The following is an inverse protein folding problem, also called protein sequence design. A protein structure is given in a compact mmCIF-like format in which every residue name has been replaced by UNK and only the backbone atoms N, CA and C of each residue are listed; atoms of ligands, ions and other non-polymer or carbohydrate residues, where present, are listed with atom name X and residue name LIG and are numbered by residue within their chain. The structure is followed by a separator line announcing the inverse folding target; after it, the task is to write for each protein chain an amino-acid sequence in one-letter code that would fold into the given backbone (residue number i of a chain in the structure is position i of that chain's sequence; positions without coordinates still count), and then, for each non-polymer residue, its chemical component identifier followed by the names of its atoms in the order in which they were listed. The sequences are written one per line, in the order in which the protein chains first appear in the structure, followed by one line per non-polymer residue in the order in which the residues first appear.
data_IF_402092110428
#
_entry.id   IF_402092110428
#
_cell.length_a   1.000
_cell.length_b   1.000
_cell.length_c   1.000
_cell.angle_alpha   90.00
_cell.angle_beta   90.00
_cell.angle_gamma   90.00
#
_symmetry.space_group_name_H-M   'P 1'
#
loop_
_entity.id
_entity.type
_entity.pdbx_description
1 polymer ?
#
# COMPACT_ATOMS: atom_id res chain seq x y z
N UNK A 1 -6.87 25.63 6.21
CA UNK A 1 -5.48 25.06 5.33
C UNK A 1 -6.66 23.73 4.85
N UNK A 2 -6.37 23.52 3.79
CA UNK A 2 -7.16 22.85 3.19
C UNK A 2 -6.43 21.39 3.21
N UNK A 3 -7.40 20.22 3.40
CA UNK A 3 -6.65 18.51 3.64
C UNK A 3 -6.22 17.92 2.35
N UNK A 4 -5.02 18.48 2.07
CA UNK A 4 -4.77 18.11 0.86
C UNK A 4 -3.86 16.51 1.38
N UNK A 5 -4.62 15.46 0.59
CA UNK A 5 -4.27 13.99 -0.11
C UNK A 5 -2.91 14.15 -0.79
N UNK A 6 -2.10 13.36 -0.79
CA UNK A 6 -1.04 13.40 -2.00
C UNK A 6 -1.19 11.80 -2.41
N UNK A 7 -1.18 11.23 -3.47
CA UNK A 7 -1.58 10.16 -4.11
C UNK A 7 0.16 9.68 -4.19
N UNK A 8 0.49 8.31 -3.68
CA UNK A 8 1.98 7.95 -4.00
C UNK A 8 1.15 6.51 -4.85
N UNK A 9 1.95 6.57 -5.57
CA UNK A 9 2.01 5.51 -7.18
C UNK A 9 3.14 4.92 -7.45
N UNK A 10 3.73 3.38 -8.07
CA UNK A 10 4.53 2.91 -8.50
C UNK A 10 4.83 3.59 -10.05
N UNK A 11 3.74 4.24 -10.33
CA UNK A 11 3.99 4.69 -12.12
C UNK A 11 4.89 6.09 -11.94
N UNK A 12 6.06 5.76 -12.97
CA UNK A 12 6.79 7.02 -13.31
C UNK A 12 6.07 8.42 -13.64
N UNK A 13 6.31 9.21 -13.10
CA UNK A 13 5.80 10.23 -13.75
C UNK A 13 5.92 10.86 -15.33
N UNK A 14 6.82 10.15 -15.69
CA UNK A 14 7.12 10.38 -17.46
C UNK A 14 6.52 9.30 -18.17
N UNK A 15 5.78 8.33 -17.47
CA UNK A 15 4.90 7.47 -18.02
C UNK A 15 3.65 8.16 -18.42
N UNK A 16 3.27 9.01 -18.03
CA UNK A 16 2.10 9.78 -18.34
C UNK A 16 2.13 10.33 -19.67
N UNK A 17 0.77 10.44 -20.64
CA UNK A 17 0.90 11.76 -21.73
C UNK A 17 0.37 12.51 -21.19
N UNK A 18 0.02 13.50 -21.91
CA UNK A 18 -0.58 15.34 -21.98
C UNK A 18 -1.74 15.08 -21.59
N UNK A 19 -2.64 14.01 -21.56
CA UNK A 19 -3.95 13.94 -21.23
C UNK A 19 -4.00 13.24 -19.68
N UNK A 20 -3.20 12.91 -19.27
CA UNK A 20 -2.81 12.36 -17.70
C UNK A 20 -3.42 10.47 -17.79
N UNK A 21 -2.97 10.06 -19.01
CA UNK A 21 -3.30 8.50 -19.09
C UNK A 21 -1.86 8.37 -19.30
N UNK A 22 -1.87 6.79 -18.06
CA UNK A 22 -0.40 6.40 -18.34
C UNK A 22 -0.37 4.94 -19.27
N UNK A 23 0.88 5.28 -19.71
CA UNK A 23 1.00 4.64 -21.08
C UNK A 23 1.46 3.29 -21.02
N UNK A 24 2.07 2.78 -20.05
CA UNK A 24 3.19 1.29 -20.23
C UNK A 24 2.00 0.77 -19.05
N UNK A 25 1.75 -0.82 -20.04
CA UNK A 25 1.47 -2.11 -19.33
C UNK A 25 1.79 -2.23 -18.26
N UNK A 26 1.80 -2.05 -17.10
CA UNK A 26 2.47 -2.16 -15.50
C UNK A 26 1.74 -3.31 -15.04
N UNK A 27 2.01 -4.38 -14.61
CA UNK A 27 1.04 -5.49 -13.75
C UNK A 27 1.48 -5.14 -12.23
N UNK A 28 0.09 -4.95 -11.28
CA UNK A 28 0.27 -4.96 -10.07
C UNK A 28 -0.42 -6.08 -8.88
N UNK A 29 -1.86 -6.93 -10.22
CA UNK A 29 -2.40 -7.62 -9.33
C UNK A 29 -1.56 -9.06 -9.03
N UNK A 30 -1.82 -9.74 -7.66
CA UNK A 30 -1.30 -10.76 -7.01
C UNK A 30 -1.99 -11.64 -8.33
N UNK A 31 -2.98 -11.91 -8.75
CA UNK A 31 -3.62 -12.91 -10.41
C UNK A 31 -2.75 -12.69 -11.41
N UNK A 32 -1.70 -11.84 -11.51
CA UNK A 32 -0.79 -11.81 -12.75
C UNK A 32 0.42 -12.58 -12.22
N UNK A 33 0.66 -13.24 -11.42
CA UNK A 33 2.16 -13.66 -11.10
C UNK A 33 2.00 -14.99 -11.51
N UNK A 34 2.50 -15.15 -12.35
CA UNK A 34 2.87 -16.60 -13.65
C UNK A 34 2.56 -16.15 -14.84
N UNK A 35 1.64 -14.91 -15.16
CA UNK A 35 1.32 -14.84 -16.60
C UNK A 35 2.65 -14.02 -17.46
N UNK A 36 2.61 -14.26 -18.45
CA UNK A 36 3.57 -13.59 -19.71
C UNK A 36 3.37 -12.30 -20.26
N UNK A 37 3.68 -11.30 -20.29
CA UNK A 37 4.01 -10.16 -20.36
C UNK A 37 4.84 -9.41 -21.11
N UNK A 38 5.07 -8.97 -22.25
CA UNK A 38 5.50 -8.62 -23.32
C UNK A 38 6.57 -9.93 -23.74
N UNK A 39 6.87 -11.22 -23.36
CA UNK A 39 7.62 -12.05 -23.40
C UNK A 39 8.53 -12.08 -21.98
N UNK A 40 8.05 -11.68 -20.99
CA UNK A 40 8.64 -11.52 -19.60
C UNK A 40 7.47 -11.73 -18.60
N UNK A 41 8.34 -13.34 -17.83
CA UNK A 41 7.25 -13.58 -16.78
C UNK A 41 6.94 -12.62 -15.90
N UNK A 42 5.63 -12.21 -15.25
CA UNK A 42 5.61 -11.56 -13.90
C UNK A 42 5.80 -12.46 -12.64
N UNK A 43 6.82 -12.35 -11.88
CA UNK A 43 7.23 -13.34 -10.68
C UNK A 43 7.24 -12.75 -9.61
N UNK A 44 6.21 -13.77 -8.43
CA UNK A 44 6.16 -12.86 -7.35
C UNK A 44 7.26 -12.70 -6.62
N UNK A 45 8.33 -13.00 -6.94
CA UNK A 45 9.36 -11.87 -6.76
C UNK A 45 9.59 -10.12 -7.20
N UNK A 46 8.68 -10.01 -8.29
CA UNK A 46 8.54 -8.63 -9.21
C UNK A 46 7.11 -8.19 -8.27
N UNK A 47 6.05 -8.97 -7.99
CA UNK A 47 4.86 -8.84 -6.83
C UNK A 47 4.98 -8.28 -5.75
N UNK A 48 6.33 -9.04 -4.81
CA UNK A 48 6.63 -8.86 -3.68
C UNK A 48 7.55 -7.89 -3.84
N UNK A 49 8.13 -7.20 -4.18
CA UNK A 49 9.10 -6.06 -4.59
C UNK A 49 8.32 -4.95 -4.96
N UNK A 50 7.30 -4.82 -5.16
CA UNK A 50 6.30 -3.65 -5.22
C UNK A 50 5.70 -3.63 -3.70
N UNK A 51 5.19 -4.59 -3.24
CA UNK A 51 4.64 -4.65 -2.15
C UNK A 51 5.23 -3.74 -1.26
N UNK A 52 6.31 -4.42 -0.87
CA UNK A 52 7.78 -3.78 -0.31
C UNK A 52 7.99 -2.58 -0.61
N UNK A 53 8.36 -2.56 -1.28
CA UNK A 53 8.36 -0.66 -1.67
C UNK A 53 7.29 0.27 -1.19
N UNK A 54 5.98 -0.14 -1.18
CA UNK A 54 5.06 1.03 -0.23
C UNK A 54 4.89 0.66 1.27
N UNK A 55 5.06 -0.84 1.55
CA UNK A 55 5.18 -0.88 3.56
C UNK A 55 6.49 -0.37 3.75
N UNK A 56 7.26 -0.39 3.29
CA UNK A 56 8.88 0.66 3.43
C UNK A 56 8.42 1.65 3.62
N UNK A 57 7.78 2.43 2.56
CA UNK A 57 7.03 4.03 2.88
C UNK A 57 6.43 4.78 3.38
N UNK A 58 5.48 3.65 3.97
CA UNK A 58 4.57 3.93 5.16
C UNK A 58 5.12 4.00 6.09
N UNK A 59 6.15 2.78 6.59
CA UNK A 59 6.98 2.82 7.77
C UNK A 59 8.22 4.15 7.86
N UNK A 60 8.88 4.66 6.62
CA UNK A 60 9.52 5.73 6.60
C UNK A 60 8.89 7.04 6.80
N UNK A 61 7.35 7.03 6.67
CA UNK A 61 6.76 8.44 7.30
C UNK A 61 6.10 8.19 8.60
N UNK A 62 5.76 7.00 8.67
CA UNK A 62 5.61 6.68 10.10
C UNK A 62 6.84 7.20 11.28
N UNK A 63 8.04 6.70 10.67
CA UNK A 63 9.49 7.03 11.37
C UNK A 63 9.52 8.90 11.35
N UNK A 64 9.67 9.53 10.09
CA UNK A 64 9.54 10.85 10.48
C UNK A 64 8.55 11.90 10.96
N UNK A 65 7.37 10.89 11.20
CA UNK A 65 6.38 11.48 12.02
C UNK A 65 6.85 11.05 13.48
N UNK A 66 7.89 10.09 13.93
CA UNK A 66 7.62 9.66 15.28
C UNK A 66 6.37 8.63 15.65
N UNK A 67 5.38 8.16 14.46
CA UNK A 67 4.87 7.30 14.86
C UNK A 67 4.53 6.19 15.37
N UNK A 68 4.37 5.65 16.41
CA UNK A 68 4.42 4.30 16.92
C UNK A 68 3.39 3.22 16.65
N UNK A 69 2.24 3.87 16.21
CA UNK A 69 1.18 2.18 15.95
C UNK A 69 0.15 3.57 14.80
N UNK A 70 -0.55 2.67 14.28
CA UNK A 70 -1.60 3.53 13.48
C UNK A 70 -2.98 2.49 14.13
N UNK A 71 -4.27 3.78 13.75
CA UNK A 71 -5.81 3.30 14.52
C UNK A 71 -6.68 2.66 13.00
N UNK A 72 -6.77 2.00 13.44
CA UNK A 72 -8.06 1.70 12.53
C UNK A 72 -9.27 2.67 12.68
N UNK A 73 -9.54 3.99 11.52
CA UNK A 73 -10.10 4.59 11.74
C UNK A 73 -11.74 3.99 10.67
N UNK A 74 -11.52 3.01 10.02
CA UNK A 74 -12.78 2.66 9.31
C UNK A 74 -12.44 1.22 8.78
N UNK A 75 -12.99 0.41 8.45
CA UNK A 75 -12.63 -1.07 7.96
C UNK A 75 -14.22 -1.73 7.29
N UNK A 76 -13.29 -2.24 5.62
CA UNK A 76 -14.26 -3.30 5.31
C UNK A 76 -13.64 -4.41 4.92
N UNK A 77 -14.02 -5.75 5.89
CA UNK A 77 -13.91 -6.78 6.01
C UNK A 77 -14.58 -8.03 5.99
N UNK A 78 -14.40 -8.90 5.04
CA UNK A 78 -14.82 -10.39 5.51
C UNK A 78 -13.69 -11.58 6.21
N UNK A 79 -13.82 -11.48 7.21
CA UNK A 79 -12.69 -12.16 7.70
C UNK A 79 -12.64 -13.35 7.37
N UNK A 80 -13.53 -14.42 7.07
CA UNK A 80 -13.46 -16.12 6.74
C UNK A 80 -13.07 -16.26 5.39
N UNK A 81 -13.32 -14.91 4.03
CA UNK A 81 -12.86 -15.10 2.97
C UNK A 81 -11.30 -14.85 2.88
N UNK A 82 -11.04 -13.50 3.90
CA UNK A 82 -9.83 -13.19 3.61
C UNK A 82 -8.68 -13.98 4.82
N UNK A 83 -8.78 -15.10 5.39
CA UNK A 83 -8.68 -16.10 5.71
C UNK A 83 -7.98 -16.91 4.52
N UNK A 84 -9.37 -17.22 3.94
CA UNK A 84 -9.34 -18.51 2.73
C UNK A 84 -8.44 -17.85 1.14
N UNK A 85 -8.23 -16.75 1.21
CA UNK A 85 -7.53 -16.37 0.40
C UNK A 85 -6.30 -16.03 0.69
N UNK A 86 -5.91 -15.76 1.84
CA UNK A 86 -4.33 -16.22 2.52
C UNK A 86 -3.80 -17.32 1.95
N UNK A 87 -4.41 -18.62 2.49
CA UNK A 87 -4.72 -20.09 2.29
C UNK A 87 -3.99 -19.92 0.86
N UNK A 88 -5.28 -19.47 -0.11
CA UNK A 88 -5.31 -19.79 -1.40
C UNK A 88 -3.56 -19.13 -2.36
N UNK A 89 -3.94 -17.36 -1.85
CA UNK A 89 -2.56 -16.60 -2.33
C UNK A 89 -1.02 -17.53 -2.12
N UNK A 90 -0.94 -18.28 -0.67
CA UNK A 90 0.13 -18.57 -0.42
C UNK A 90 0.46 -20.19 -0.81
N UNK A 91 -0.32 -20.65 -1.07
CA UNK A 91 -0.62 -22.26 -1.87
C UNK A 91 -0.38 -22.02 -3.38
N UNK A 92 -0.68 -20.96 -4.28
CA UNK A 92 -1.27 -20.84 -5.71
C UNK A 92 -0.08 -20.05 -6.25
N UNK A 93 0.69 -19.18 -5.42
CA UNK A 93 1.67 -17.99 -5.56
C UNK A 93 2.60 -18.01 -4.64
N UNK A 94 3.17 -18.62 -3.85
CA UNK A 94 4.02 -18.84 -2.77
C UNK A 94 4.24 -17.41 -2.46
N UNK A 95 3.14 -16.53 -1.88
CA UNK A 95 3.07 -15.37 -1.43
C UNK A 95 2.74 -15.37 0.07
N UNK A 96 3.57 -15.61 1.05
CA UNK A 96 2.89 -15.48 2.45
C UNK A 96 2.47 -14.45 3.46
N UNK A 97 1.29 -14.09 4.43
CA UNK A 97 1.84 -13.64 5.19
C UNK A 97 1.56 -14.41 6.58
N UNK A 98 2.78 -14.45 7.22
CA UNK A 98 2.92 -14.91 8.26
C UNK A 98 2.55 -14.02 9.63
N UNK A 99 1.32 -14.96 10.84
CA UNK A 99 0.85 -13.91 11.65
C UNK A 99 -0.20 -14.57 12.22
N UNK A 100 -1.02 -14.42 13.13
CA UNK A 100 -2.10 -14.50 13.24
C UNK A 100 -3.17 -13.15 13.41
N UNK A 101 -4.16 -13.42 12.45
CA UNK A 101 -4.96 -11.74 11.90
C UNK A 101 -5.90 -12.07 12.76
N UNK A 102 -6.77 -11.11 13.85
CA UNK A 102 -7.28 -10.83 15.24
C UNK A 102 -8.42 -10.39 14.27
N UNK A 103 -9.63 -10.42 14.84
CA UNK A 103 -11.28 -9.44 14.31
C UNK A 103 -10.80 -8.37 14.59
N UNK A 104 -10.33 -7.94 13.40
CA UNK A 104 -10.05 -6.36 13.10
C UNK A 104 -11.16 -5.33 13.51
N UNK A 105 -11.40 -4.75 13.93
CA UNK A 105 -12.51 -3.54 14.52
C UNK A 105 -11.73 -1.96 14.78
N UNK A 106 -13.12 -1.18 14.08
CA UNK A 106 -12.97 0.43 14.25
C UNK A 106 -12.19 0.53 15.83
N UNK A 107 -11.11 1.40 15.85
CA UNK A 107 -10.76 1.86 16.97
C UNK A 107 -9.41 1.14 17.18
N UNK A 108 -9.52 -0.19 16.78
CA UNK A 108 -7.98 -0.79 17.38
C UNK A 108 -6.84 -0.26 16.67
N UNK A 109 -5.68 -0.11 17.72
CA UNK A 109 -4.45 0.44 17.62
C UNK A 109 -3.23 -1.03 17.08
N UNK A 110 -3.02 -0.61 16.09
CA UNK A 110 -2.04 -1.62 15.43
C UNK A 110 -0.75 -1.34 15.62
N UNK A 111 0.11 -1.93 16.35
CA UNK A 111 1.43 -1.96 16.55
C UNK A 111 2.31 -1.62 15.52
N UNK A 112 3.58 -0.88 15.12
CA UNK A 112 4.56 -0.61 14.05
C UNK A 112 5.20 -2.48 13.55
N UNK A 113 5.22 -2.99 14.85
CA UNK A 113 5.79 -4.63 14.17
C UNK A 113 4.60 -5.26 13.63
N UNK A 114 3.45 -4.96 14.11
CA UNK A 114 2.68 -6.02 13.16
C UNK A 114 1.44 -5.04 11.70
N UNK A 115 2.27 -3.73 11.49
CA UNK A 115 1.82 -3.02 10.55
C UNK A 115 2.06 -3.61 8.92
N UNK A 116 3.24 -4.09 8.68
CA UNK A 116 3.73 -5.03 7.56
C UNK A 116 2.50 -5.46 7.14
N UNK A 117 2.03 -6.47 7.68
CA UNK A 117 1.40 -7.51 7.55
C UNK A 117 -0.44 -7.35 7.34
N UNK A 118 -0.73 -6.07 7.85
CA UNK A 118 -1.84 -5.63 7.93
C UNK A 118 -2.39 -4.72 6.51
N UNK A 119 -0.72 -3.90 6.04
CA UNK A 119 -0.89 -3.57 4.81
C UNK A 119 -0.85 -4.54 3.62
N UNK A 120 -0.29 -5.88 4.13
CA UNK A 120 -0.39 -6.60 2.94
C UNK A 120 -1.88 -6.95 2.24
N UNK A 121 -2.42 -7.13 3.63
CA UNK A 121 -3.77 -7.11 3.24
C UNK A 121 -4.46 -6.36 2.42
N UNK A 122 -4.28 -5.23 2.58
CA UNK A 122 -4.53 -4.25 2.11
C UNK A 122 -4.24 -4.56 0.99
N UNK A 123 -3.19 -4.06 0.49
CA UNK A 123 -2.26 -4.15 -0.97
C UNK A 123 -2.89 -5.18 -1.52
N UNK A 124 -3.28 -6.30 -1.15
CA UNK A 124 -4.06 -7.42 -2.06
C UNK A 124 -5.57 -7.84 -2.17
N UNK A 125 -5.74 -6.53 -1.94
CA UNK A 125 -7.20 -6.44 -2.04
C UNK A 125 -8.18 -7.03 -0.53
N UNK A 126 -7.64 -7.73 0.35
CA UNK A 126 -8.05 -9.00 1.31
C UNK A 126 -9.04 -8.11 2.41
N UNK A 127 -8.97 -6.90 2.56
CA UNK A 127 -9.19 -6.03 3.38
C UNK A 127 -9.17 -4.76 2.91
N UNK A 128 -10.25 -3.28 3.09
CA UNK A 128 -10.30 -2.31 2.74
C UNK A 128 -9.92 -1.46 4.21
N UNK A 129 -8.87 -0.53 4.66
CA UNK A 129 -8.85 -0.05 5.99
C UNK A 129 -8.19 1.40 6.01
N UNK A 130 -9.11 2.04 6.63
CA UNK A 130 -8.38 3.82 6.70
C UNK A 130 -7.73 3.69 7.77
N UNK A 131 -6.63 4.03 8.08
CA UNK A 131 -5.42 3.88 9.26
C UNK A 131 -5.17 5.26 9.39
N UNK A 132 -5.41 5.95 10.92
CA UNK A 132 -5.35 7.24 11.17
C UNK A 132 -3.99 7.22 12.28
N UNK A 133 -3.62 8.27 12.66
CA UNK A 133 -2.56 8.60 13.72
C UNK A 133 -3.04 10.17 14.37
N UNK A 134 -3.94 10.44 14.89
CA UNK A 134 -4.35 11.47 15.02
C UNK A 134 -3.39 12.89 15.91
N UNK A 135 -2.67 12.32 16.76
CA UNK A 135 -1.65 12.65 17.47
C UNK A 135 -0.58 13.15 16.28
N UNK A 136 -0.49 12.69 15.40
CA UNK A 136 0.43 12.93 14.24
C UNK A 136 -0.44 13.63 13.04
N UNK A 137 -1.41 13.87 12.83
CA UNK A 137 -2.56 14.15 11.98
C UNK A 137 -2.19 13.16 10.62
N UNK A 138 -2.15 12.18 10.81
CA UNK A 138 -1.49 11.18 9.55
C UNK A 138 -2.63 10.43 9.12
N UNK A 139 -3.53 10.40 8.14
CA UNK A 139 -4.44 9.33 7.88
C UNK A 139 -3.81 8.73 6.34
N UNK A 140 -3.93 7.32 5.86
CA UNK A 140 -3.85 6.68 4.92
C UNK A 140 -4.48 5.77 4.54
N UNK A 141 -4.93 5.02 3.41
CA UNK A 141 -5.48 3.83 2.89
C UNK A 141 -4.95 3.53 1.52
N UNK A 142 -5.52 2.25 0.95
CA UNK A 142 -4.94 1.85 0.20
C UNK A 142 -6.41 2.10 -0.74
N UNK A 143 -6.20 2.20 -2.18
CA UNK A 143 -7.24 2.32 -3.03
C UNK A 143 -7.01 1.18 -3.96
N UNK A 144 -7.78 1.02 -5.28
CA UNK A 144 -7.24 0.55 -6.37
C UNK A 144 -6.22 0.64 -6.92
N UNK A 145 -5.47 -0.74 -7.51
CA UNK A 145 -4.42 -0.46 -8.40
C UNK A 145 -3.29 0.27 -7.50
N UNK A 146 -2.80 -0.41 -6.19
CA UNK A 146 -2.03 0.27 -5.95
C UNK A 146 -1.39 1.89 -5.92
N UNK A 147 -2.87 2.38 -5.41
CA UNK A 147 -2.80 3.87 -5.02
C UNK A 147 -2.88 4.57 -3.45
N UNK A 148 -1.89 4.44 -2.81
CA UNK A 148 -1.93 4.94 -1.28
C UNK A 148 -1.99 6.68 -0.99
N UNK A 149 -3.06 6.19 -0.62
CA UNK A 149 -3.40 8.09 -0.21
C UNK A 149 -3.12 8.50 0.93
N UNK A 150 -2.23 9.48 1.01
CA UNK A 150 -1.76 10.19 2.19
C UNK A 150 -2.47 11.55 2.67
N UNK A 151 -2.67 11.35 4.13
CA UNK A 151 -2.69 13.13 4.57
C UNK A 151 -1.45 12.58 5.45
N UNK A 152 -0.56 14.09 5.58
CA UNK A 152 0.16 14.16 7.18
C UNK A 152 1.06 15.79 6.96
N UNK A 153 1.51 15.78 8.02
CA UNK A 153 1.80 17.07 8.21
C UNK A 153 3.68 17.27 7.14
N UNK A 154 3.70 16.26 6.87
CA UNK A 154 5.16 15.97 6.20
C UNK A 154 5.35 17.21 4.96
N UNK A 155 5.94 17.96 4.87
CA UNK A 155 6.35 19.19 3.18
C UNK A 155 6.47 18.42 2.24
N UNK A 156 5.53 18.30 1.02
CA UNK A 156 5.86 17.66 -0.40
C UNK A 156 7.49 17.48 -0.44
N UNK A 157 8.49 18.15 -0.17
CA UNK A 157 9.89 17.67 -0.65
C UNK A 157 10.17 16.77 0.03
N UNK A 158 10.38 16.34 1.48
CA UNK A 158 10.50 15.58 2.44
C UNK A 158 10.19 14.17 2.11
N UNK A 159 8.59 14.40 1.56
CA UNK A 159 7.34 13.32 1.60
C UNK A 159 8.11 12.99 0.16
N UNK A 160 8.32 13.70 -0.65
CA UNK A 160 9.06 13.36 -2.22
C UNK A 160 10.41 12.48 -2.34
N UNK A 161 10.95 12.36 -0.93
CA UNK A 161 12.45 12.32 -0.92
C UNK A 161 12.15 10.73 -0.21
N UNK A 162 11.56 10.39 0.61
CA UNK A 162 10.81 9.46 1.13
C UNK A 162 10.18 8.69 0.17
N UNK A 163 9.57 9.01 -0.48
CA UNK A 163 8.77 8.28 -1.98
C UNK A 163 9.65 7.47 -2.85
N UNK A 164 10.53 8.25 -3.12
CA UNK A 164 11.52 8.00 -4.49
C UNK A 164 12.97 7.51 -3.98
N UNK A 165 13.35 7.14 -2.26
CA UNK A 165 13.75 6.13 -1.65
C UNK A 165 13.15 4.45 -1.93
N UNK A 166 12.41 4.52 -2.18
CA UNK A 166 11.27 3.22 -2.19
C UNK A 166 10.87 3.20 -3.58
N UNK A 167 11.83 3.63 -4.81
CA UNK A 167 11.22 3.74 -6.43
C UNK A 167 9.52 3.50 -6.53
N UNK A 168 9.09 5.03 -5.31
CA UNK A 168 7.70 5.22 -5.78
C UNK A 168 7.61 6.87 -6.05
N UNK A 169 6.51 6.96 -6.42
CA UNK A 169 6.45 8.43 -6.81
C UNK A 169 5.18 9.27 -6.27
N UNK A 170 5.18 10.60 -5.99
CA UNK A 170 4.06 11.44 -6.01
C UNK A 170 3.28 11.61 -7.38
N UNK A 171 1.54 11.14 -7.78
CA UNK A 171 0.93 11.52 -8.77
C UNK A 171 1.21 12.88 -9.20
N UNK A 172 1.69 13.14 -10.12
CA UNK A 172 1.18 14.71 -10.41
C UNK A 172 0.48 14.89 -10.79
N UNK A 173 -1.03 14.01 -10.62
CA UNK A 173 -2.20 14.45 -11.05
C UNK A 173 -2.93 14.90 -9.74
N UNK A 174 -2.46 14.54 -8.97
CA UNK A 174 -3.23 15.46 -7.47
C UNK A 174 -2.08 16.10 -6.75
#
# INVERSE_FOLDING_TARGET
MEDIFHEIVKYPPSGYNKDGIYMYDDRTSISDIGKSFNGKIFSAKDYLKVENQYINTVLMIMSELDCKYLTIAYIEVNQNEMINNIEMYEKKYGVNITGTFPNFKKGMRISRINIPNILRLCLRELCYIVFSCKSKKLKLYFSYEYYLNIKCPINKSTLNEIVKKNNLYLDPRG
#
